data_IF_171755476742
#
_entry.id   IF_171755476742
#
_cell.length_a   1.000
_cell.length_b   1.000
_cell.length_c   1.000
_cell.angle_alpha   90.00
_cell.angle_beta   90.00
_cell.angle_gamma   90.00
#
_symmetry.space_group_name_H-M   'P 1'
#
loop_
_entity.id
_entity.type
_entity.pdbx_description
1 polymer ?
#
# COMPACT_ATOMS: atom_id res chain seq x y z
N UNK A 1 0.35 -11.55 0.94
CA UNK A 1 0.64 -10.70 -0.33
C UNK A 1 1.23 -9.89 -0.48
N UNK A 2 2.27 -9.52 -0.86
CA UNK A 2 3.59 -8.51 -1.38
C UNK A 2 2.88 -7.57 -1.49
N UNK A 3 3.83 -5.95 -0.95
CA UNK A 3 3.01 -4.93 -1.31
C UNK A 3 3.18 -4.99 -3.02
N UNK A 4 4.38 -5.24 -3.55
CA UNK A 4 4.11 -4.87 -4.91
C UNK A 4 2.90 -5.81 -5.62
N UNK A 5 2.58 -7.13 -5.32
CA UNK A 5 1.36 -7.73 -6.10
C UNK A 5 -0.07 -6.83 -5.72
N UNK A 6 -0.40 -6.40 -4.58
CA UNK A 6 -1.78 -5.75 -4.27
C UNK A 6 -1.67 -4.66 -5.21
N UNK A 7 -0.58 -3.83 -5.37
CA UNK A 7 -0.52 -2.93 -6.35
C UNK A 7 -0.74 -3.10 -7.60
N UNK A 8 0.12 -4.37 -7.98
CA UNK A 8 -0.34 -4.59 -9.51
C UNK A 8 -1.24 -4.89 -9.73
N UNK A 9 -1.98 -5.52 -8.79
CA UNK A 9 -3.74 -6.09 -8.88
C UNK A 9 -4.56 -5.31 -9.29
N UNK A 10 -4.21 -4.01 -8.07
CA UNK A 10 -5.49 -3.02 -8.57
C UNK A 10 -5.07 -1.99 -9.43
N UNK A 11 -3.91 -2.10 -10.36
CA UNK A 11 -3.66 -1.76 -11.57
C UNK A 11 -4.09 -1.96 -12.34
N UNK A 12 -4.22 -3.59 -12.32
CA UNK A 12 -5.12 -4.18 -13.29
C UNK A 12 -6.63 -4.47 -13.45
N UNK A 13 -7.21 -4.72 -12.33
CA UNK A 13 -8.20 -4.23 -11.77
C UNK A 13 -9.08 -3.01 -11.91
N UNK A 14 -8.44 -1.68 -11.80
CA UNK A 14 -8.92 -0.28 -12.35
C UNK A 14 -8.85 -0.43 -14.26
N UNK A 15 -8.14 -1.33 -15.20
CA UNK A 15 -8.14 -1.00 -16.45
C UNK A 15 -7.33 -0.20 -17.14
N UNK A 16 -6.51 0.42 -15.96
CA UNK A 16 -5.81 2.00 -16.34
C UNK A 16 -4.60 1.78 -16.77
N UNK A 17 -3.91 2.60 -18.10
CA UNK A 17 -2.08 2.42 -17.66
C UNK A 17 -2.03 3.62 -16.50
N UNK A 18 -0.25 2.88 -16.60
CA UNK A 18 0.08 3.90 -15.54
C UNK A 18 0.16 5.23 -15.87
N UNK A 19 0.22 5.53 -17.23
CA UNK A 19 0.03 6.97 -17.60
C UNK A 19 -1.06 7.90 -17.17
N UNK A 20 -2.36 6.87 -17.65
CA UNK A 20 -3.52 7.45 -16.58
C UNK A 20 -3.87 7.20 -14.94
N UNK A 21 -2.87 6.43 -14.18
CA UNK A 21 -3.13 6.24 -12.99
C UNK A 21 -2.48 7.88 -12.64
N UNK A 22 -1.33 7.91 -13.05
CA UNK A 22 -0.08 8.85 -13.08
C UNK A 22 -1.06 10.46 -12.66
N UNK A 23 -1.41 10.87 -14.22
CA UNK A 23 -2.34 11.90 -14.22
C UNK A 23 -3.57 11.94 -13.32
N UNK A 24 -3.86 11.21 -12.55
CA UNK A 24 -4.97 11.11 -11.46
C UNK A 24 -4.13 11.42 -10.42
N UNK A 25 -3.06 10.91 -9.63
CA UNK A 25 -2.48 11.17 -9.21
C UNK A 25 -1.79 12.62 -8.60
N UNK A 26 -1.48 13.62 -9.91
CA UNK A 26 -1.04 14.66 -10.25
C UNK A 26 -2.30 15.28 -9.27
N UNK A 27 -3.43 15.29 -9.30
CA UNK A 27 -4.49 16.25 -8.36
C UNK A 27 -4.34 16.22 -6.90
N UNK A 28 -3.82 14.90 -6.73
CA UNK A 28 -3.11 15.24 -5.23
C UNK A 28 -1.90 15.68 -4.61
N UNK A 29 -1.19 16.39 -5.88
CA UNK A 29 -0.29 17.29 -5.82
C UNK A 29 0.99 15.92 -5.07
N UNK A 30 1.31 15.33 -5.82
CA UNK A 30 2.15 14.02 -5.76
C UNK A 30 3.00 13.58 -7.19
N UNK A 31 4.32 13.88 -7.33
CA UNK A 31 5.00 13.43 -8.24
C UNK A 31 5.34 11.81 -8.26
N UNK A 32 4.23 10.95 -8.77
CA UNK A 32 4.51 9.50 -9.05
C UNK A 32 4.66 9.69 -10.76
N UNK A 33 5.71 9.76 -11.17
CA UNK A 33 6.17 8.94 -12.52
C UNK A 33 6.27 7.63 -12.76
N UNK A 34 5.75 7.58 -14.39
CA UNK A 34 5.03 6.66 -15.21
C UNK A 34 6.12 5.39 -14.42
N UNK A 35 7.62 5.90 -14.71
CA UNK A 35 8.93 4.61 -14.34
C UNK A 35 8.68 4.38 -12.82
N UNK A 36 8.68 5.28 -12.03
CA UNK A 36 8.52 5.21 -10.74
C UNK A 36 7.13 3.97 -10.40
N UNK A 37 6.13 4.19 -10.73
CA UNK A 37 4.89 3.01 -10.56
C UNK A 37 5.11 2.01 -10.71
N UNK A 38 5.84 1.97 -12.48
CA UNK A 38 6.07 0.81 -12.59
C UNK A 38 7.55 -0.08 -12.05
N UNK A 39 8.21 0.50 -11.47
CA UNK A 39 8.91 -0.02 -10.35
C UNK A 39 8.18 -0.68 -9.18
N UNK A 40 7.61 0.00 -8.49
CA UNK A 40 7.03 -0.34 -7.13
C UNK A 40 5.98 -1.24 -7.48
N UNK A 41 5.15 -1.35 -8.34
CA UNK A 41 4.30 -2.37 -9.13
C UNK A 41 4.96 -3.52 -9.22
N UNK A 42 6.33 -4.12 -9.77
CA UNK A 42 6.79 -5.00 -9.70
C UNK A 42 7.51 -4.99 -9.17
N UNK A 43 7.70 -4.36 -7.76
CA UNK A 43 8.59 -5.07 -6.54
C UNK A 43 10.48 -4.81 -7.01
N UNK A 44 10.30 -4.16 -8.03
CA UNK A 44 12.23 -3.62 -8.44
C UNK A 44 12.25 -1.82 -7.05
N UNK A 45 11.63 -2.12 -6.52
CA UNK A 45 11.74 -0.60 -5.53
C UNK A 45 10.69 -1.33 -4.12
N UNK A 46 10.94 -0.71 -3.23
CA UNK A 46 10.87 -0.63 -1.62
C UNK A 46 8.82 -0.02 -1.62
N UNK A 47 8.34 -0.26 -1.15
CA UNK A 47 7.31 0.26 -0.78
C UNK A 47 7.19 1.51 -0.32
N UNK A 48 6.16 2.76 -0.87
CA UNK A 48 7.04 4.15 -1.10
C UNK A 48 6.47 4.52 0.70
N UNK A 49 6.65 6.08 0.24
CA UNK A 49 5.71 6.97 1.41
C UNK A 49 4.69 6.53 1.61
N UNK A 50 4.00 6.87 2.73
CA UNK A 50 2.11 6.65 2.82
C UNK A 50 1.82 7.76 2.56
N UNK A 51 2.47 9.19 2.16
CA UNK A 51 1.70 10.05 1.25
C UNK A 51 1.48 9.55 -0.37
N UNK A 52 2.18 9.08 -1.19
CA UNK A 52 2.34 8.46 -1.97
C UNK A 52 1.35 7.04 -2.33
N UNK A 53 1.39 6.56 -1.28
CA UNK A 53 0.54 5.08 -0.96
C UNK A 53 -1.17 5.82 -0.60
N UNK A 54 -1.20 6.98 0.18
CA UNK A 54 -2.60 7.74 0.59
C UNK A 54 -3.05 8.43 -1.05
N UNK A 55 -2.15 8.86 -1.92
CA UNK A 55 -2.53 8.80 -3.28
C UNK A 55 -3.35 7.99 -4.34
N UNK A 56 -2.45 6.98 -4.20
CA UNK A 56 -2.05 6.03 -4.72
C UNK A 56 -3.59 5.64 -4.63
N UNK A 57 -3.93 5.01 -3.35
CA UNK A 57 -5.06 4.73 -2.76
C UNK A 57 -6.75 5.54 -3.07
N UNK A 58 -6.60 6.86 -2.99
CA UNK A 58 -7.42 7.95 -3.52
C UNK A 58 -7.77 7.74 -4.91
N UNK A 59 -6.55 7.66 -5.86
CA UNK A 59 -6.94 7.12 -7.09
C UNK A 59 -8.01 6.11 -7.40
N UNK A 60 -7.35 4.80 -6.89
CA UNK A 60 -7.91 3.53 -7.33
C UNK A 60 -8.99 3.26 -6.23
N UNK A 61 -8.99 2.96 -5.44
CA UNK A 61 -10.22 2.77 -4.25
C UNK A 61 -11.44 3.45 -5.16
N UNK A 62 -12.00 4.42 -6.23
CA UNK A 62 -13.36 4.08 -6.59
C UNK A 62 -13.53 3.57 -7.59
N UNK A 63 -12.41 2.28 -8.16
CA UNK A 63 -12.42 1.28 -9.16
C UNK A 63 -11.78 0.34 -9.20
N UNK A 64 -11.30 0.62 -7.93
CA UNK A 64 -10.28 -0.98 -7.14
C UNK A 64 -11.26 -1.59 -5.59
N UNK A 65 -11.00 -2.49 -5.06
CA UNK A 65 -11.10 -2.61 -4.08
C UNK A 65 -9.94 -2.25 -2.96
N UNK A 66 -8.91 -1.45 -3.63
CA UNK A 66 -7.31 -0.76 -3.08
C UNK A 66 -7.66 0.41 -2.18
N UNK A 67 -7.34 0.02 -0.68
CA UNK A 67 -7.17 1.15 0.28
C UNK A 67 -6.15 1.70 0.79
N UNK A 68 -5.74 2.57 1.68
CA UNK A 68 -4.41 3.09 2.15
C UNK A 68 -4.30 2.02 3.37
N UNK A 69 -4.96 1.06 3.96
CA UNK A 69 -4.80 0.42 5.16
C UNK A 69 -4.41 -0.72 4.69
N UNK A 70 -4.92 -1.50 3.37
CA UNK A 70 -4.29 -2.61 2.97
C UNK A 70 -2.76 -2.31 2.30
N UNK A 71 -2.40 -1.28 1.57
CA UNK A 71 -0.97 -0.44 1.22
C UNK A 71 -0.42 -0.61 2.42
N UNK A 72 -0.68 0.17 3.46
CA UNK A 72 0.04 0.38 4.28
C UNK A 72 0.28 -0.83 5.17
N UNK A 73 -0.46 -2.18 5.75
CA UNK A 73 -0.31 -3.01 6.46
C UNK A 73 0.50 -4.00 5.10
N UNK A 74 0.61 -3.83 4.17
CA UNK A 74 1.52 -4.91 3.18
C UNK A 74 3.03 -4.27 3.42
N UNK A 75 2.75 -2.97 2.95
CA UNK A 75 4.02 -2.38 3.30
C UNK A 75 4.83 -2.73 4.95
N UNK A 76 4.16 -2.27 5.70
CA UNK A 76 4.48 -2.61 7.13
C UNK A 76 5.06 -3.73 7.31
N UNK A 77 4.32 -4.74 7.15
CA UNK A 77 4.33 -6.43 6.81
C UNK A 77 6.16 -6.58 6.08
N UNK A 78 6.17 -5.74 5.59
CA UNK A 78 8.11 -5.79 4.71
C UNK A 78 8.93 -5.18 5.60
N UNK A 79 8.64 -3.99 5.88
CA UNK A 79 9.64 -3.11 6.48
C UNK A 79 10.25 -3.42 7.68
N UNK A 80 9.10 -4.06 8.62
CA UNK A 80 9.36 -4.16 9.79
C UNK A 80 9.85 -5.60 10.20
N UNK A 81 10.74 -5.60 11.18
CA UNK A 81 11.51 -6.59 11.59
C UNK A 81 10.58 -7.74 12.05
N UNK A 82 10.26 -9.00 11.96
CA UNK A 82 9.71 -10.07 12.54
C UNK A 82 9.51 -10.34 14.10
N UNK A 83 10.83 -9.84 14.27
CA UNK A 83 11.07 -9.68 15.69
C UNK A 83 9.95 -8.88 16.67
N UNK A 84 9.99 -7.74 15.56
CA UNK A 84 9.01 -6.23 16.14
C UNK A 84 7.85 -6.42 15.89
N UNK A 85 7.16 -7.37 14.37
CA UNK A 85 5.59 -8.13 14.61
C UNK A 85 5.11 -8.82 15.66
N UNK A 86 6.11 -9.66 16.05
CA UNK A 86 5.63 -10.66 17.38
C UNK A 86 5.46 -9.75 18.36
N UNK A 87 6.67 -8.62 19.21
CA UNK A 87 6.00 -7.90 19.89
C UNK A 87 5.07 -7.49 19.90
N UNK A 88 4.57 -7.27 18.99
CA UNK A 88 3.19 -5.73 18.77
C UNK A 88 2.12 -6.87 18.64
N UNK A 89 2.39 -8.06 18.64
CA UNK A 89 1.20 -9.18 18.21
C UNK A 89 0.85 -9.57 19.76
N UNK A 90 2.02 -9.99 20.89
CA UNK A 90 2.20 -10.05 21.91
C UNK A 90 1.60 -9.08 23.06
N UNK A 91 1.90 -7.90 22.78
CA UNK A 91 0.68 -6.67 23.86
C UNK A 91 -0.38 -6.85 23.70
N UNK A 92 -0.83 -6.83 22.42
CA UNK A 92 -2.38 -7.34 21.71
C UNK A 92 -3.16 -8.85 22.80
N UNK A 93 -2.15 -9.59 23.19
CA UNK A 93 -2.77 -11.02 23.83
C UNK A 93 -3.14 -10.77 25.51
N UNK A 94 -2.49 -9.82 26.05
CA UNK A 94 -1.81 -9.87 27.34
C UNK A 94 -3.61 -8.66 27.61
N UNK A 95 -4.03 -7.81 26.78
CA UNK A 95 -5.32 -7.22 27.30
C UNK A 95 -6.66 -8.18 27.11
N UNK A 96 -7.00 -8.76 26.95
CA UNK A 96 -8.30 -9.49 27.04
C UNK A 96 -8.31 -10.37 28.33
N UNK A 97 -8.06 -10.33 29.30
CA UNK A 97 -7.75 -10.80 30.60
C UNK A 97 -8.55 -10.24 31.72
N UNK A 98 -8.78 -8.99 31.27
CA UNK A 98 -9.21 -8.25 32.74
C UNK A 98 -10.43 -7.69 32.42
N UNK A 99 -11.48 -8.41 32.19
CA UNK A 99 -12.97 -8.01 32.26
C UNK A 99 -13.84 -9.47 32.73
N UNK A 100 -13.54 -9.63 34.22
CA UNK A 100 -14.12 -10.53 34.42
C UNK A 100 -14.89 -9.76 36.03
#
# INVERSE_FOLDING_TARGET
MKYSELLRSALVESGWSYSQVVERCKVHNKNVSRSYLSKISRGFMPPPSDEVNKALANVLSPVTSLTYERLALAKYKEIIPDEVLKAIASEHEGGQHEKL
#
